data_IF_164549527171
#
_entry.id   IF_164549527171
#
_cell.length_a   1.000
_cell.length_b   1.000
_cell.length_c   1.000
_cell.angle_alpha   90.00
_cell.angle_beta   90.00
_cell.angle_gamma   90.00
#
_symmetry.space_group_name_H-M   'P 1'
#
loop_
_entity.id
_entity.type
_entity.pdbx_description
1 polymer ?
#
# COMPACT_ATOMS: atom_id res chain seq x y z
N UNK A 1 -11.66 -29.50 -63.71
CA UNK A 1 -12.25 -29.06 -62.93
C UNK A 1 -11.30 -28.29 -62.26
N UNK A 2 -11.94 -27.96 -60.96
CA UNK A 2 -10.94 -26.88 -60.00
C UNK A 2 -9.75 -27.18 -59.61
N UNK A 3 -8.96 -26.20 -60.05
CA UNK A 3 -7.29 -26.58 -59.72
C UNK A 3 -6.87 -26.80 -58.18
N UNK A 4 -6.67 -28.02 -57.76
CA UNK A 4 -6.33 -28.08 -56.61
C UNK A 4 -5.07 -28.08 -55.75
N UNK A 5 -3.91 -28.36 -57.08
CA UNK A 5 -2.60 -28.27 -56.91
C UNK A 5 -1.58 -27.83 -58.12
N UNK A 6 -0.75 -27.28 -57.37
CA UNK A 6 -0.30 -26.75 -58.32
C UNK A 6 1.43 -26.36 -58.17
N UNK A 7 2.24 -26.43 -59.08
CA UNK A 7 3.87 -26.61 -58.17
C UNK A 7 5.01 -26.42 -59.51
N UNK A 8 5.97 -26.16 -59.66
CA UNK A 8 7.07 -25.52 -60.45
C UNK A 8 7.63 -27.42 -60.25
N UNK A 9 8.55 -27.48 -61.06
CA UNK A 9 9.78 -28.03 -61.15
C UNK A 9 10.84 -27.38 -59.97
N UNK A 10 12.12 -27.83 -59.82
CA UNK A 10 12.87 -27.22 -58.94
C UNK A 10 13.74 -26.50 -59.96
N UNK A 11 13.68 -26.53 -61.18
CA UNK A 11 14.45 -26.46 -62.32
C UNK A 11 13.78 -25.36 -63.27
N UNK A 12 12.71 -25.46 -62.54
CA UNK A 12 11.61 -24.44 -63.53
C UNK A 12 11.22 -24.27 -64.52
N UNK A 13 11.22 -25.49 -65.20
CA UNK A 13 11.38 -26.01 -66.85
C UNK A 13 10.12 -26.12 -66.88
N UNK A 14 9.23 -27.41 -66.08
CA UNK A 14 7.79 -27.98 -65.93
C UNK A 14 7.41 -26.99 -64.69
N UNK A 15 5.81 -27.19 -65.28
CA UNK A 15 5.29 -26.55 -64.03
C UNK A 15 4.12 -27.91 -64.18
N UNK A 16 3.55 -28.50 -62.59
CA UNK A 16 2.97 -29.48 -62.92
C UNK A 16 1.12 -28.93 -62.05
N UNK A 17 0.02 -29.69 -62.50
CA UNK A 17 -1.20 -28.99 -62.17
C UNK A 17 -2.30 -30.23 -61.83
N UNK A 18 -2.72 -30.23 -60.67
CA UNK A 18 -3.95 -31.09 -60.07
C UNK A 18 -4.81 -30.93 -59.92
N UNK A 19 -6.36 -31.59 -60.42
CA UNK A 19 -7.34 -31.03 -60.51
C UNK A 19 -8.02 -31.97 -59.46
N UNK A 20 -9.73 -31.43 -59.16
CA UNK A 20 -10.95 -32.37 -58.60
C UNK A 20 -11.05 -33.60 -59.18
N UNK A 21 -11.21 -33.55 -60.41
CA UNK A 21 -11.83 -34.64 -61.38
C UNK A 21 -10.76 -35.27 -61.91
N UNK A 22 -9.66 -35.85 -61.45
CA UNK A 22 -8.23 -36.50 -61.44
C UNK A 22 -7.43 -36.13 -62.01
N UNK A 23 -7.92 -35.15 -62.81
CA UNK A 23 -6.01 -34.56 -64.01
C UNK A 23 -5.12 -34.45 -63.56
N UNK A 24 -4.30 -34.96 -63.66
CA UNK A 24 -3.05 -34.28 -63.59
C UNK A 24 -2.45 -33.94 -64.65
N UNK A 25 -1.58 -33.05 -64.89
CA UNK A 25 -1.26 -32.49 -66.38
C UNK A 25 0.23 -31.70 -65.82
N UNK A 26 1.31 -31.78 -66.63
CA UNK A 26 2.61 -31.41 -66.87
C UNK A 26 2.93 -30.49 -67.82
N UNK A 27 3.33 -29.44 -67.79
CA UNK A 27 3.25 -28.36 -68.88
C UNK A 27 4.89 -27.68 -68.97
N UNK A 28 5.16 -27.57 -70.27
CA UNK A 28 6.20 -26.61 -70.32
C UNK A 28 6.25 -25.10 -69.41
N UNK A 29 6.94 -25.06 -68.58
CA UNK A 29 6.62 -23.70 -68.18
C UNK A 29 6.59 -22.29 -68.92
N UNK A 30 7.47 -22.11 -69.40
CA UNK A 30 7.74 -20.73 -70.62
C UNK A 30 6.88 -20.70 -71.66
N UNK A 31 6.16 -21.99 -71.76
CA UNK A 31 5.58 -21.98 -73.48
C UNK A 31 3.88 -22.16 -73.24
N UNK A 32 3.53 -22.67 -71.78
CA UNK A 32 2.11 -22.92 -71.93
C UNK A 32 1.81 -24.05 -72.24
N UNK A 33 2.64 -24.91 -73.22
CA UNK A 33 2.16 -26.17 -73.74
C UNK A 33 2.18 -27.61 -73.10
N UNK A 34 1.19 -28.05 -73.25
CA UNK A 34 1.53 -29.71 -72.66
C UNK A 34 2.51 -30.42 -72.72
N UNK A 35 3.06 -30.74 -71.82
CA UNK A 35 4.82 -31.98 -72.22
C UNK A 35 3.82 -33.65 -71.84
N UNK A 36 2.93 -33.47 -70.59
CA UNK A 36 2.35 -34.72 -70.49
C UNK A 36 1.06 -34.89 -69.69
N UNK A 37 0.06 -35.09 -69.93
CA UNK A 37 -1.08 -35.61 -69.38
C UNK A 37 -0.73 -36.94 -68.75
N UNK A 38 -1.04 -37.21 -67.21
CA UNK A 38 -0.29 -37.97 -66.36
C UNK A 38 -1.76 -39.06 -65.64
N UNK A 39 -2.54 -39.73 -66.39
CA UNK A 39 -3.45 -40.41 -65.81
C UNK A 39 -3.33 -41.54 -65.00
N UNK A 40 -3.69 -41.73 -63.48
CA UNK A 40 -3.94 -42.89 -63.12
C UNK A 40 -4.70 -42.51 -61.71
N UNK A 41 -4.65 -41.73 -61.06
CA UNK A 41 -5.51 -41.26 -59.74
C UNK A 41 -7.04 -41.36 -60.16
N UNK A 42 -7.71 -42.19 -59.05
CA UNK A 42 -8.97 -41.89 -59.18
C UNK A 42 -9.93 -41.22 -58.77
N UNK A 43 -9.69 -40.11 -58.46
CA UNK A 43 -10.10 -38.89 -57.30
C UNK A 43 -8.78 -37.91 -57.30
N UNK A 44 -9.64 -36.87 -56.72
CA UNK A 44 -9.15 -35.70 -56.84
C UNK A 44 -7.65 -35.80 -56.01
N UNK A 45 -6.97 -35.08 -56.92
CA UNK A 45 -5.51 -34.45 -56.99
C UNK A 45 -5.20 -33.78 -55.59
N UNK A 46 -4.76 -33.96 -54.25
CA UNK A 46 -4.65 -32.79 -53.18
C UNK A 46 -3.47 -32.62 -53.12
N UNK A 47 -1.85 -32.78 -53.86
CA UNK A 47 -1.20 -32.41 -53.49
C UNK A 47 -0.18 -32.87 -54.62
N UNK A 48 0.80 -32.06 -54.67
CA UNK A 48 1.91 -31.92 -56.03
C UNK A 48 3.25 -32.07 -54.95
N UNK A 49 4.80 -32.82 -55.06
CA UNK A 49 5.66 -32.57 -55.06
C UNK A 49 6.74 -32.96 -56.40
N UNK A 50 7.63 -32.21 -56.56
CA UNK A 50 8.91 -32.58 -57.31
C UNK A 50 9.65 -33.61 -56.33
N UNK A 51 10.74 -34.02 -56.79
CA UNK A 51 11.63 -34.62 -56.52
C UNK A 51 12.90 -33.42 -56.90
N UNK A 52 13.97 -33.05 -55.87
CA UNK A 52 14.71 -31.87 -56.04
C UNK A 52 15.79 -31.67 -57.53
N UNK A 53 15.84 -33.15 -58.31
CA UNK A 53 16.46 -33.20 -59.93
C UNK A 53 15.32 -33.18 -60.85
N UNK A 54 14.01 -32.65 -60.52
CA UNK A 54 12.95 -32.25 -61.35
C UNK A 54 12.92 -33.64 -62.22
N UNK A 55 13.41 -34.83 -62.02
CA UNK A 55 13.13 -35.90 -62.93
C UNK A 55 11.74 -36.87 -62.51
N UNK A 56 11.52 -36.47 -61.11
CA UNK A 56 10.40 -36.87 -60.66
C UNK A 56 9.19 -36.34 -59.97
N UNK A 57 7.84 -36.31 -60.17
CA UNK A 57 6.58 -35.39 -59.80
C UNK A 57 6.24 -37.09 -58.59
N UNK A 58 6.05 -36.49 -57.43
CA UNK A 58 5.01 -36.95 -56.36
C UNK A 58 3.39 -36.64 -56.86
N UNK A 59 2.50 -37.50 -56.62
CA UNK A 59 1.11 -36.73 -56.35
C UNK A 59 0.16 -37.33 -55.39
N UNK A 60 -0.48 -36.59 -54.96
CA UNK A 60 -1.49 -37.11 -53.46
C UNK A 60 -2.79 -37.26 -53.90
N UNK A 61 -3.72 -38.12 -54.08
CA UNK A 61 -5.08 -37.55 -53.84
C UNK A 61 -5.94 -38.11 -52.35
N UNK A 62 -7.24 -37.85 -52.73
CA UNK A 62 -8.32 -38.35 -52.30
C UNK A 62 -8.57 -39.80 -52.18
N UNK A 63 -8.22 -41.04 -53.02
CA UNK A 63 -8.16 -42.07 -53.18
C UNK A 63 -7.08 -42.60 -52.15
N UNK A 64 -6.56 -42.16 -51.57
CA UNK A 64 -5.61 -42.33 -50.27
C UNK A 64 -4.04 -43.14 -50.64
N UNK A 65 -4.00 -42.54 -52.23
CA UNK A 65 -2.51 -43.26 -52.28
C UNK A 65 -1.95 -41.81 -53.11
N UNK A 66 -0.82 -42.52 -52.77
CA UNK A 66 0.85 -41.35 -53.50
C UNK A 66 1.15 -42.36 -54.35
N UNK A 67 1.55 -41.69 -55.43
CA UNK A 67 2.22 -42.15 -57.04
C UNK A 67 3.04 -41.09 -56.94
N UNK A 68 4.24 -41.96 -57.99
CA UNK A 68 5.74 -41.03 -58.66
C UNK A 68 5.64 -41.41 -60.43
N UNK A 69 5.72 -40.21 -60.54
CA UNK A 69 5.99 -40.37 -62.17
C UNK A 69 7.11 -39.33 -62.85
N UNK A 70 7.69 -40.15 -63.71
CA UNK A 70 8.99 -39.89 -64.34
C UNK A 70 8.85 -39.26 -65.37
N UNK A 71 9.99 -38.64 -65.41
CA UNK A 71 9.57 -36.99 -66.66
C UNK A 71 10.45 -37.81 -68.03
N UNK A 72 11.48 -38.64 -68.11
CA UNK A 72 11.72 -39.04 -68.74
C UNK A 72 10.59 -39.63 -70.10
N UNK A 73 9.68 -40.30 -69.70
CA UNK A 73 8.97 -40.57 -70.61
C UNK A 73 6.87 -40.78 -69.97
N UNK A 74 7.05 -39.57 -68.43
CA UNK A 74 6.00 -39.44 -68.64
C UNK A 74 4.81 -40.73 -67.84
N UNK A 75 5.74 -41.89 -67.30
CA UNK A 75 5.24 -43.01 -67.24
C UNK A 75 5.02 -43.20 -65.41
N UNK A 76 4.01 -43.86 -64.92
CA UNK A 76 4.02 -44.10 -63.18
C UNK A 76 4.79 -44.89 -63.08
N UNK A 77 6.02 -44.65 -62.05
CA UNK A 77 7.34 -45.71 -61.87
C UNK A 77 6.23 -46.05 -60.18
N UNK A 78 6.00 -45.59 -59.61
CA UNK A 78 5.02 -46.05 -58.23
C UNK A 78 3.60 -45.83 -57.75
N UNK A 79 3.21 -46.45 -57.22
CA UNK A 79 2.15 -46.43 -56.62
C UNK A 79 1.75 -47.18 -55.24
N UNK A 80 1.04 -46.68 -54.37
CA UNK A 80 1.26 -47.19 -52.78
C UNK A 80 -0.16 -46.91 -52.16
N UNK A 81 -0.80 -47.29 -51.50
CA UNK A 81 -1.61 -46.71 -50.19
C UNK A 81 -1.13 -46.15 -49.29
N UNK A 82 -1.01 -44.98 -49.18
CA UNK A 82 -0.45 -44.07 -48.55
C UNK A 82 -1.17 -43.81 -46.93
N UNK A 83 -2.29 -43.81 -47.17
CA UNK A 83 -3.20 -43.59 -46.31
C UNK A 83 -4.84 -44.74 -46.13
N UNK A 84 -4.46 -45.75 -46.17
CA UNK A 84 -5.69 -47.28 -46.48
C UNK A 84 -7.06 -46.53 -46.61
N UNK A 85 -6.98 -46.25 -47.99
CA UNK A 85 -8.27 -45.27 -48.46
C UNK A 85 -8.94 -44.28 -47.82
N UNK A 86 -8.70 -43.69 -46.65
CA UNK A 86 -9.03 -42.51 -46.23
C UNK A 86 -7.93 -41.23 -47.47
N UNK A 87 -8.50 -40.51 -47.55
CA UNK A 87 -7.54 -39.45 -48.54
C UNK A 87 -6.70 -38.86 -48.00
N UNK A 88 -5.29 -38.78 -49.50
CA UNK A 88 -4.36 -37.95 -48.81
C UNK A 88 -4.92 -36.93 -48.88
N UNK A 89 -3.86 -35.66 -48.02
CA UNK A 89 -4.47 -34.25 -48.11
C UNK A 89 -3.41 -33.35 -49.01
N UNK A 90 -1.58 -33.71 -48.39
CA UNK A 90 -0.73 -33.28 -48.61
C UNK A 90 0.21 -34.21 -48.89
N UNK A 91 1.46 -34.18 -49.61
CA UNK A 91 2.79 -34.68 -49.88
C UNK A 91 3.61 -33.66 -49.71
N UNK A 92 4.88 -34.38 -49.57
CA UNK A 92 6.12 -33.37 -49.83
C UNK A 92 7.42 -34.16 -50.16
N UNK A 93 7.97 -34.50 -51.16
CA UNK A 93 9.36 -34.71 -51.45
C UNK A 93 10.25 -33.95 -50.75
N UNK A 94 11.17 -34.56 -50.14
CA UNK A 94 12.32 -33.96 -48.87
C UNK A 94 13.51 -33.86 -49.99
N UNK A 95 14.12 -32.89 -49.41
CA UNK A 95 15.86 -32.78 -50.13
C UNK A 95 16.74 -34.19 -50.48
N UNK A 96 16.39 -34.92 -48.95
CA UNK A 96 17.35 -36.19 -49.18
C UNK A 96 16.77 -37.65 -49.60
N UNK A 97 15.45 -36.79 -50.59
CA UNK A 97 14.90 -38.10 -51.63
C UNK A 97 13.51 -39.06 -51.00
N UNK A 98 13.17 -38.57 -49.20
CA UNK A 98 12.52 -39.35 -48.56
C UNK A 98 11.00 -38.46 -48.64
N UNK A 99 10.06 -38.91 -48.53
CA UNK A 99 8.49 -38.45 -48.83
C UNK A 99 7.76 -38.30 -47.67
N UNK A 100 6.99 -36.89 -47.58
CA UNK A 100 6.42 -36.95 -46.45
C UNK A 100 4.62 -36.92 -46.80
N UNK A 101 4.21 -37.36 -45.71
CA UNK A 101 2.50 -36.86 -46.36
C UNK A 101 1.81 -36.97 -44.88
N UNK A 102 0.49 -36.49 -45.11
CA UNK A 102 -0.71 -36.49 -44.03
C UNK A 102 -1.97 -36.85 -45.10
N UNK A 103 -3.43 -37.03 -43.85
CA UNK A 103 -4.47 -37.20 -44.64
C UNK A 103 -5.70 -37.36 -43.84
N UNK A 104 -6.50 -37.43 -44.26
CA UNK A 104 -8.38 -37.51 -43.52
C UNK A 104 -7.82 -38.93 -42.49
N UNK A 105 -7.06 -39.64 -42.47
CA UNK A 105 -6.42 -40.90 -41.02
C UNK A 105 -6.23 -40.21 -39.58
N UNK A 106 -5.57 -38.80 -39.65
CA UNK A 106 -5.18 -38.02 -39.12
C UNK A 106 -3.35 -38.48 -38.35
N UNK A 107 -3.00 -39.38 -39.88
CA UNK A 107 -1.50 -39.76 -39.31
C UNK A 107 -0.96 -39.38 -40.06
N UNK A 108 -0.05 -38.57 -39.85
CA UNK A 108 1.86 -38.36 -40.58
C UNK A 108 2.24 -39.24 -40.72
N UNK A 109 2.57 -39.48 -41.69
CA UNK A 109 3.89 -40.55 -42.17
C UNK A 109 4.84 -40.02 -42.72
N UNK A 110 6.17 -40.60 -42.67
CA UNK A 110 7.23 -40.51 -43.71
C UNK A 110 7.74 -42.06 -44.23
N UNK A 111 7.92 -41.53 -45.17
CA UNK A 111 8.51 -42.79 -46.58
C UNK A 111 9.69 -42.35 -47.21
N UNK A 112 10.19 -43.96 -47.39
CA UNK A 112 11.78 -43.62 -48.19
C UNK A 112 11.11 -43.16 -49.84
N UNK A 113 12.37 -43.02 -50.50
CA UNK A 113 11.76 -42.78 -52.12
C UNK A 113 11.06 -43.51 -52.89
N UNK A 114 10.70 -45.00 -52.60
CA UNK A 114 10.25 -46.32 -53.55
C UNK A 114 8.82 -46.60 -52.15
N UNK A 115 8.42 -45.67 -51.91
CA UNK A 115 7.24 -45.74 -51.00
C UNK A 115 6.78 -46.83 -49.77
N UNK A 116 8.00 -47.37 -49.56
CA UNK A 116 8.18 -48.10 -47.77
C UNK A 116 8.10 -47.15 -46.54
N UNK A 117 7.25 -47.68 -45.85
CA UNK A 117 6.78 -46.45 -44.89
C UNK A 117 8.09 -46.97 -43.55
N UNK A 118 8.76 -45.34 -43.28
CA UNK A 118 9.92 -45.38 -42.34
C UNK A 118 9.12 -45.05 -41.00
N UNK A 119 8.19 -44.67 -40.76
CA UNK A 119 7.58 -43.66 -39.99
C UNK A 119 5.79 -43.39 -39.69
N UNK A 120 5.43 -43.82 -38.69
CA UNK A 120 4.21 -43.24 -38.42
C UNK A 120 4.51 -42.14 -37.40
N UNK A 121 3.65 -40.90 -37.19
CA UNK A 121 3.74 -39.97 -36.30
C UNK A 121 2.16 -40.00 -35.28
N UNK A 122 2.41 -39.84 -33.94
CA UNK A 122 1.42 -39.99 -32.76
C UNK A 122 0.18 -39.00 -34.02
N UNK A 123 -1.00 -39.12 -33.98
CA UNK A 123 -2.04 -39.12 -34.25
C UNK A 123 -2.62 -37.61 -33.85
N UNK A 124 -3.18 -36.45 -35.14
CA UNK A 124 -3.71 -35.44 -35.07
C UNK A 124 -4.51 -35.60 -34.54
N UNK A 125 -5.29 -34.47 -33.95
CA UNK A 125 -6.51 -34.23 -33.28
C UNK A 125 -7.92 -34.49 -34.34
N UNK A 126 -7.60 -33.74 -35.64
CA UNK A 126 -8.61 -33.96 -36.45
C UNK A 126 -8.05 -34.19 -38.07
N UNK A 127 -8.40 -33.86 -39.08
CA UNK A 127 -7.94 -33.50 -40.65
C UNK A 127 -6.95 -33.01 -40.70
N UNK A 128 -5.81 -34.24 -41.05
CA UNK A 128 -4.81 -33.33 -41.29
C UNK A 128 -4.71 -32.86 -42.83
N UNK A 129 -4.29 -31.47 -42.82
CA UNK A 129 -4.32 -30.75 -43.86
C UNK A 129 -3.05 -30.29 -44.51
N UNK A 130 -2.13 -30.43 -44.02
CA UNK A 130 -0.47 -30.08 -44.52
C UNK A 130 0.60 -30.56 -44.06
N UNK A 131 1.71 -31.23 -44.64
CA UNK A 131 2.56 -31.92 -44.08
C UNK A 131 4.11 -31.06 -44.58
N UNK A 132 5.06 -30.87 -43.98
CA UNK A 132 6.03 -30.02 -44.36
C UNK A 132 7.19 -30.78 -43.59
N UNK A 133 8.74 -30.78 -44.38
CA UNK A 133 9.60 -31.45 -43.69
C UNK A 133 11.07 -30.60 -43.53
N UNK A 134 11.83 -30.62 -42.53
CA UNK A 134 13.01 -29.86 -42.71
C UNK A 134 14.03 -30.83 -42.81
N UNK A 135 14.49 -30.95 -44.23
CA UNK A 135 15.65 -32.27 -44.07
C UNK A 135 17.09 -31.70 -43.28
N UNK A 136 17.22 -30.27 -42.94
CA UNK A 136 18.76 -29.99 -42.48
C UNK A 136 18.33 -30.48 -41.08
N UNK A 137 17.00 -30.44 -40.07
CA UNK A 137 16.61 -30.46 -38.94
C UNK A 137 16.23 -32.00 -38.56
N UNK A 138 16.16 -32.63 -39.66
CA UNK A 138 15.29 -34.14 -39.77
C UNK A 138 13.76 -34.09 -39.15
N UNK A 139 13.26 -32.86 -38.99
CA UNK A 139 11.86 -32.32 -38.37
C UNK A 139 10.35 -32.95 -39.70
N UNK A 140 9.53 -33.47 -39.33
CA UNK A 140 7.98 -33.38 -39.75
C UNK A 140 7.81 -32.18 -39.00
N UNK A 141 6.27 -31.74 -39.74
CA UNK A 141 5.29 -30.72 -39.21
C UNK A 141 4.35 -31.11 -39.91
N UNK A 142 3.08 -31.42 -39.33
CA UNK A 142 1.93 -31.31 -39.98
C UNK A 142 0.91 -30.54 -38.84
N UNK A 143 0.28 -29.77 -39.62
CA UNK A 143 -1.25 -29.19 -39.11
C UNK A 143 -2.30 -29.78 -39.72
N UNK A 144 -3.64 -29.55 -38.22
CA UNK A 144 -4.59 -29.76 -38.32
C UNK A 144 -5.88 -28.92 -38.52
N UNK A 145 -7.37 -29.58 -38.62
CA UNK A 145 -8.19 -28.64 -38.73
C UNK A 145 -8.72 -27.65 -37.36
N UNK A 146 -7.93 -28.39 -36.05
CA UNK A 146 -8.02 -27.56 -35.07
C UNK A 146 -7.10 -26.25 -34.77
N UNK A 147 -6.26 -26.02 -35.79
CA UNK A 147 -5.49 -24.81 -35.89
C UNK A 147 -3.83 -24.75 -35.22
N UNK A 148 -3.78 -26.57 -34.56
CA UNK A 148 -2.43 -26.47 -33.99
C UNK A 148 -1.47 -27.01 -35.26
N UNK A 149 -0.12 -26.76 -35.15
CA UNK A 149 0.99 -27.44 -35.87
C UNK A 149 1.52 -28.49 -34.98
N UNK A 150 1.73 -29.37 -34.83
CA UNK A 150 2.67 -30.35 -34.27
C UNK A 150 3.74 -30.61 -35.28
N UNK A 151 5.02 -30.30 -34.94
CA UNK A 151 5.89 -30.98 -35.05
C UNK A 151 6.85 -32.09 -34.81
N UNK A 152 7.57 -33.16 -34.76
CA UNK A 152 8.42 -34.54 -34.77
C UNK A 152 9.40 -34.48 -35.03
N UNK A 153 9.68 -35.13 -34.20
CA UNK A 153 11.63 -35.98 -34.97
C UNK A 153 11.40 -37.07 -35.62
N UNK A 154 12.13 -36.83 -37.10
CA UNK A 154 11.91 -38.01 -37.97
C UNK A 154 12.20 -39.30 -37.41
N UNK A 155 13.73 -39.32 -36.68
CA UNK A 155 14.53 -39.98 -36.42
C UNK A 155 13.50 -41.30 -35.23
N UNK A 156 12.88 -40.73 -34.22
CA UNK A 156 12.08 -41.28 -33.18
C UNK A 156 10.70 -41.22 -33.31
N UNK A 157 10.51 -40.46 -34.06
CA UNK A 157 8.95 -39.63 -33.73
C UNK A 157 8.45 -39.11 -32.68
N UNK A 158 9.25 -38.67 -31.80
CA UNK A 158 9.10 -37.98 -30.43
C UNK A 158 8.46 -36.08 -30.93
N UNK A 159 7.64 -36.27 -30.17
CA UNK A 159 6.84 -34.59 -30.33
C UNK A 159 8.14 -33.83 -29.93
N UNK A 160 8.16 -32.11 -30.76
CA UNK A 160 9.25 -31.21 -30.03
C UNK A 160 8.20 -30.67 -29.80
N UNK A 161 7.43 -30.00 -30.53
CA UNK A 161 6.55 -28.88 -29.99
C UNK A 161 4.98 -28.86 -30.73
N UNK A 162 4.21 -27.91 -30.25
CA UNK A 162 2.67 -27.41 -30.52
C UNK A 162 2.78 -25.92 -30.76
N UNK A 163 2.55 -25.70 -31.94
CA UNK A 163 2.23 -24.06 -32.35
C UNK A 163 0.90 -23.86 -32.80
N UNK A 164 0.36 -23.44 -31.94
CA UNK A 164 -1.17 -22.85 -31.64
C UNK A 164 -1.03 -21.98 -32.21
N UNK A 165 -1.46 -21.78 -33.86
CA UNK A 165 -1.60 -20.48 -34.32
C UNK A 165 -3.13 -19.46 -33.91
N UNK A 166 -4.01 -19.95 -33.73
CA UNK A 166 -5.41 -18.98 -33.39
C UNK A 166 -5.51 -18.95 -32.36
N UNK A 167 -4.97 -18.07 -31.43
CA UNK A 167 -5.36 -17.36 -30.01
C UNK A 167 -6.82 -17.05 -29.83
N UNK A 168 -7.50 -17.39 -28.93
CA UNK A 168 -8.46 -16.64 -28.94
C UNK A 168 -8.87 -15.04 -28.84
N UNK A 169 -10.10 -15.11 -29.57
CA UNK A 169 -10.39 -13.48 -30.41
C UNK A 169 -10.18 -12.33 -29.20
N UNK A 170 -9.68 -11.15 -29.58
CA UNK A 170 -9.75 -10.02 -28.22
C UNK A 170 -11.15 -10.00 -27.74
N UNK A 171 -11.97 -9.90 -28.40
CA UNK A 171 -13.63 -10.02 -27.49
C UNK A 171 -13.56 -11.03 -26.77
N UNK A 172 -13.01 -12.13 -27.06
CA UNK A 172 -13.17 -12.94 -25.59
C UNK A 172 -12.31 -13.40 -24.32
N UNK A 173 -11.57 -12.49 -24.40
CA UNK A 173 -9.85 -12.04 -24.13
C UNK A 173 -10.58 -11.30 -22.99
N UNK A 174 -11.06 -9.95 -23.82
CA UNK A 174 -11.68 -8.80 -22.91
C UNK A 174 -13.15 -9.18 -22.03
N UNK A 175 -13.91 -10.10 -22.26
CA UNK A 175 -14.84 -10.61 -21.50
C UNK A 175 -14.41 -11.65 -20.08
N UNK A 176 -13.46 -12.14 -20.38
CA UNK A 176 -12.99 -13.21 -18.87
C UNK A 176 -12.18 -11.80 -18.25
N UNK A 177 -11.34 -10.90 -18.30
CA UNK A 177 -10.51 -9.97 -17.67
C UNK A 177 -11.70 -8.67 -17.47
N UNK A 178 -12.76 -8.37 -18.30
CA UNK A 178 -13.92 -8.31 -17.14
C UNK A 178 -14.41 -8.45 -16.01
N UNK A 179 -14.89 -10.07 -15.59
CA UNK A 179 -15.54 -10.61 -15.51
C UNK A 179 -14.56 -10.54 -14.07
N UNK A 180 -12.97 -10.44 -13.60
CA UNK A 180 -11.90 -10.22 -12.82
C UNK A 180 -12.52 -8.70 -12.48
N UNK A 181 -12.74 -7.81 -12.68
CA UNK A 181 -12.88 -6.31 -12.29
C UNK A 181 -13.82 -6.12 -10.49
N UNK A 182 -15.17 -6.73 -10.98
CA UNK A 182 -15.63 -6.64 -9.74
C UNK A 182 -15.38 -7.15 -8.30
N UNK A 183 -14.88 -8.23 -8.68
CA UNK A 183 -14.32 -8.55 -7.26
C UNK A 183 -13.17 -7.84 -6.69
N UNK A 184 -12.54 -7.79 -7.82
CA UNK A 184 -10.99 -6.85 -7.20
C UNK A 184 -11.81 -5.13 -6.47
N UNK A 185 -12.70 -4.72 -7.13
CA UNK A 185 -13.34 -3.41 -7.06
C UNK A 185 -13.82 -3.41 -5.31
N UNK A 186 -15.02 -4.77 -5.06
CA UNK A 186 -15.59 -5.00 -3.79
C UNK A 186 -14.38 -4.99 -2.77
N UNK A 187 -12.99 -6.36 -3.32
CA UNK A 187 -11.70 -5.69 -2.20
C UNK A 187 -11.17 -4.49 -1.75
N UNK A 188 -11.18 -3.90 -2.83
CA UNK A 188 -10.28 -2.46 -3.05
C UNK A 188 -11.05 -1.43 -1.77
N UNK A 189 -12.62 -1.74 -2.23
CA UNK A 189 -13.50 -0.78 -1.17
C UNK A 189 -13.28 -1.43 0.20
N UNK A 190 -13.70 -2.32 0.65
CA UNK A 190 -13.77 -3.61 1.94
C UNK A 190 -12.32 -3.19 2.46
N UNK A 191 -11.40 -2.96 2.16
CA UNK A 191 -9.71 -2.76 2.53
C UNK A 191 -9.91 -1.64 2.80
N UNK A 192 -10.19 -0.71 1.15
CA UNK A 192 -10.68 0.38 2.01
C UNK A 192 -11.05 1.40 3.64
N UNK A 193 -12.27 0.28 3.44
CA UNK A 193 -13.07 1.10 4.61
C UNK A 193 -13.00 0.72 5.72
N UNK A 194 -11.69 -0.58 6.03
CA UNK A 194 -11.35 -1.08 6.79
C UNK A 194 -10.30 -0.20 7.88
N UNK A 195 -9.33 -0.15 6.66
CA UNK A 195 -8.54 0.94 6.86
C UNK A 195 -8.69 2.76 7.56
N UNK A 196 -9.61 2.96 6.82
CA UNK A 196 -10.33 4.32 7.45
C UNK A 196 -10.84 4.18 8.86
N UNK A 197 -11.37 2.68 8.77
CA UNK A 197 -12.00 3.13 10.58
C UNK A 197 -10.88 3.04 11.29
N UNK A 198 -9.59 2.39 11.15
CA UNK A 198 -8.34 1.90 12.22
C UNK A 198 -8.47 3.28 12.32
N UNK A 199 -8.16 4.18 11.44
CA UNK A 199 -7.51 5.64 11.41
C UNK A 199 -8.50 6.33 11.96
N UNK A 200 -9.48 6.32 12.44
CA UNK A 200 -10.75 6.93 12.72
C UNK A 200 -10.61 6.47 14.32
N UNK A 201 -10.23 5.59 14.56
CA UNK A 201 -10.39 5.15 15.67
C UNK A 201 -9.25 5.74 16.96
N UNK A 202 -8.31 5.91 16.30
CA UNK A 202 -6.88 6.16 16.48
C UNK A 202 -6.74 8.20 16.66
N UNK A 203 -7.60 8.44 15.92
CA UNK A 203 -7.81 10.12 15.77
C UNK A 203 -8.66 10.15 16.74
N UNK A 204 -9.73 9.81 17.14
CA UNK A 204 -11.04 9.85 18.05
C UNK A 204 -10.07 9.61 19.64
N UNK A 205 -9.19 8.86 19.67
CA UNK A 205 -8.41 8.58 21.07
C UNK A 205 -7.38 9.42 21.23
N UNK A 206 -6.58 10.23 20.16
CA UNK A 206 -6.14 11.37 20.30
C UNK A 206 -6.31 12.33 20.80
N UNK A 207 -7.61 12.53 19.84
CA UNK A 207 -8.46 14.24 20.56
C UNK A 207 -8.99 13.82 21.41
N UNK A 208 -9.68 12.72 22.26
CA UNK A 208 -10.18 12.48 23.86
C UNK A 208 -8.78 13.18 24.68
N UNK A 209 -7.25 12.36 24.35
CA UNK A 209 -6.61 12.75 25.26
C UNK A 209 -6.02 14.53 24.91
N UNK A 210 -6.14 14.80 23.87
CA UNK A 210 -5.81 16.60 23.82
C UNK A 210 -7.07 17.66 24.64
N UNK A 211 -8.10 16.92 24.54
CA UNK A 211 -9.35 17.35 25.20
C UNK A 211 -9.24 17.24 27.03
N UNK A 212 -8.69 15.90 27.04
CA UNK A 212 -8.19 15.76 28.48
C UNK A 212 -7.01 16.88 29.08
N UNK A 213 -6.08 17.07 28.40
CA UNK A 213 -5.34 17.99 28.50
C UNK A 213 -5.36 19.68 29.08
N UNK A 214 -6.08 19.49 27.68
CA UNK A 214 -6.73 21.05 28.24
C UNK A 214 -7.55 21.53 29.28
N UNK A 215 -8.55 20.44 29.88
CA UNK A 215 -9.05 20.52 31.06
C UNK A 215 -8.17 20.61 32.20
N UNK A 216 -7.38 19.88 32.24
CA UNK A 216 -5.84 19.72 33.11
C UNK A 216 -5.55 21.18 33.19
N UNK A 217 -5.07 21.62 31.92
CA UNK A 217 -4.12 22.97 31.72
C UNK A 217 -5.26 24.04 32.45
N UNK A 218 -6.41 23.86 31.99
CA UNK A 218 -7.40 25.02 32.56
C UNK A 218 -7.32 25.18 33.93
N UNK A 219 -7.74 23.82 35.01
CA UNK A 219 -7.65 23.38 36.13
C UNK A 219 -6.27 24.02 36.80
N UNK A 220 -5.44 23.77 36.40
CA UNK A 220 -3.69 24.06 36.65
C UNK A 220 -3.52 25.72 36.82
N UNK A 221 -4.29 26.13 35.42
CA UNK A 221 -4.19 27.68 35.70
C UNK A 221 -5.01 28.77 36.63
N UNK A 222 -6.35 27.86 36.79
CA UNK A 222 -7.34 28.25 38.09
C UNK A 222 -6.51 28.00 39.18
N UNK A 223 -5.74 26.74 39.49
CA UNK A 223 -4.90 26.59 41.02
C UNK A 223 -4.02 27.77 41.40
N UNK A 224 -2.98 28.13 40.15
CA UNK A 224 -1.88 29.12 40.35
C UNK A 224 -2.86 30.20 40.48
N UNK A 225 -3.58 31.05 39.55
CA UNK A 225 -4.36 31.74 39.90
C UNK A 225 -4.88 32.22 41.77
N UNK A 226 -5.22 31.15 41.91
CA UNK A 226 -5.59 31.31 43.69
C UNK A 226 -4.31 31.55 44.53
N UNK A 227 -3.53 30.41 43.83
CA UNK A 227 -2.26 30.55 45.13
C UNK A 227 -1.63 32.76 44.73
N UNK A 228 -1.34 32.29 43.07
CA UNK A 228 -0.64 34.02 43.08
C UNK A 228 -1.53 35.27 43.98
N UNK A 229 -3.12 34.97 44.30
CA UNK A 229 -4.38 36.01 44.50
C UNK A 229 -3.77 35.55 46.08
N UNK A 230 -3.59 34.61 47.25
CA UNK A 230 -3.49 34.68 48.34
C UNK A 230 -2.13 35.44 48.84
N UNK A 231 -0.73 35.28 47.89
CA UNK A 231 0.65 35.55 47.44
C UNK A 231 0.17 37.26 47.59
N UNK A 232 -0.35 38.14 46.77
CA UNK A 232 -0.61 39.06 46.81
C UNK A 232 -1.82 39.64 47.67
N UNK A 233 -2.53 39.40 48.05
CA UNK A 233 -3.28 39.82 48.67
C UNK A 233 -3.08 39.40 50.42
N UNK A 234 -3.82 38.21 50.81
CA UNK A 234 -4.18 38.17 52.36
C UNK A 234 -2.17 37.79 52.88
N UNK A 235 -1.57 37.35 52.11
CA UNK A 235 0.10 37.48 52.68
C UNK A 235 0.68 38.76 52.83
N UNK A 236 0.73 39.14 51.75
CA UNK A 236 1.37 40.86 52.10
C UNK A 236 0.83 41.52 53.42
N UNK A 237 -0.71 41.04 53.28
CA UNK A 237 -1.33 42.19 54.44
C UNK A 237 -0.39 41.31 55.75
N UNK A 238 -0.43 40.24 55.94
CA UNK A 238 -0.11 39.33 57.25
C UNK A 238 1.58 40.39 57.42
N UNK A 239 2.39 39.95 56.13
CA UNK A 239 3.61 40.49 56.32
C UNK A 239 3.82 41.81 57.18
N UNK A 240 2.95 42.87 56.25
CA UNK A 240 2.70 44.39 56.87
C UNK A 240 2.48 44.18 58.23
N UNK A 241 1.38 43.25 58.96
CA UNK A 241 0.89 43.73 60.53
C UNK A 241 2.37 42.86 61.21
N UNK A 242 2.90 41.97 60.63
CA UNK A 242 4.56 41.22 61.43
C UNK A 242 5.43 42.76 61.59
N UNK A 243 5.19 43.41 60.47
CA UNK A 243 6.62 44.22 60.12
C UNK A 243 5.72 45.40 61.30
N UNK A 244 4.34 46.12 61.29
CA UNK A 244 3.96 46.63 62.21
C UNK A 244 4.31 46.54 63.83
N UNK A 245 4.03 45.26 63.78
CA UNK A 245 4.49 44.57 65.34
C UNK A 245 5.68 44.72 65.71
N UNK A 246 6.33 44.68 64.82
CA UNK A 246 7.84 44.31 65.31
C UNK A 246 8.14 46.20 65.92
N UNK A 247 7.80 46.74 65.12
CA UNK A 247 7.74 48.33 64.72
C UNK A 247 7.50 48.65 66.76
N UNK A 248 5.45 47.93 66.68
CA UNK A 248 5.50 48.50 68.33
C UNK A 248 6.19 47.92 69.94
N UNK A 249 6.33 46.87 69.13
CA UNK A 249 7.25 45.92 70.01
C UNK A 249 8.63 46.47 70.50
N UNK A 250 9.15 47.57 69.56
CA UNK A 250 10.38 48.55 69.88
C UNK A 250 9.91 49.49 70.34
N UNK A 251 8.66 50.13 70.21
CA UNK A 251 8.17 50.98 70.90
C UNK A 251 8.07 50.79 72.30
N UNK A 252 7.24 49.61 72.50
CA UNK A 252 7.48 49.50 74.28
C UNK A 252 8.02 49.42 74.68
N UNK A 253 9.48 48.68 74.04
CA UNK A 253 10.99 48.27 74.53
C UNK A 253 11.22 49.82 75.07
N UNK A 254 11.41 50.70 74.47
CA UNK A 254 11.87 52.29 74.47
C UNK A 254 11.04 53.10 75.70
N UNK A 255 9.21 52.69 75.44
CA UNK A 255 8.70 53.11 76.53
C UNK A 255 8.86 52.75 77.76
N UNK A 256 9.44 51.37 77.84
CA UNK A 256 9.88 50.61 79.27
C UNK A 256 11.00 51.01 79.57
N UNK A 257 12.12 51.64 78.72
CA UNK A 257 13.46 51.71 79.07
C UNK A 257 13.67 53.47 80.05
N UNK A 258 12.11 54.15 79.15
CA UNK A 258 11.98 55.34 79.37
C UNK A 258 11.48 55.51 80.91
N UNK A 259 10.20 54.39 80.81
CA UNK A 259 9.63 54.40 82.45
C UNK A 259 11.15 53.96 83.57
N UNK A 260 11.50 53.41 83.49
CA UNK A 260 12.70 52.74 84.23
C UNK A 260 13.66 53.66 84.71
N UNK A 261 13.81 54.46 83.80
CA UNK A 261 14.85 55.46 83.91
C UNK A 261 14.06 56.69 85.35
N UNK A 262 12.94 56.76 84.66
CA UNK A 262 12.10 57.98 85.36
C UNK A 262 11.90 57.59 86.58
N UNK A 263 11.30 56.35 86.64
CA UNK A 263 11.09 55.70 88.18
C UNK A 263 12.34 55.66 89.13
N UNK A 264 13.71 55.51 88.41
CA UNK A 264 15.11 55.71 88.80
C UNK A 264 15.00 57.07 89.61
N UNK A 265 15.05 58.05 88.25
CA UNK A 265 15.45 59.32 89.25
C UNK A 265 14.17 59.89 89.78
N UNK A 266 12.67 59.24 89.93
CA UNK A 266 12.29 59.39 90.99
C UNK A 266 12.35 59.40 92.39
N UNK A 267 13.14 58.19 92.18
CA UNK A 267 13.51 57.48 93.68
C UNK A 267 14.53 58.50 94.44
N UNK A 268 15.30 58.72 93.27
CA UNK A 268 17.04 59.90 93.74
C UNK A 268 15.80 61.16 94.26
N UNK A 269 15.31 61.65 93.39
CA UNK A 269 14.47 63.12 93.95
C UNK A 269 13.41 63.24 95.05
N UNK A 270 13.08 61.73 94.97
CA UNK A 270 12.38 61.48 96.78
C UNK A 270 13.20 61.80 97.69
N UNK A 271 14.62 60.77 97.82
CA UNK A 271 15.42 60.63 99.06
C UNK A 271 16.20 61.81 98.93
N UNK A 272 16.27 62.83 98.20
CA UNK A 272 17.34 64.00 97.76
C UNK A 272 16.07 65.38 98.91
N UNK A 273 14.71 65.10 98.97
CA UNK A 273 13.81 65.96 99.26
C UNK A 273 13.89 65.91 100.69
N UNK A 274 14.00 64.35 100.80
CA UNK A 274 13.95 63.85 102.13
C UNK A 274 14.49 64.25 102.77
N UNK A 275 16.32 64.85 102.80
CA UNK A 275 17.03 64.79 103.20
C UNK A 275 17.97 66.57 103.02
N UNK A 276 17.32 66.94 102.47
CA UNK A 276 17.63 68.46 101.88
C UNK A 276 17.97 69.72 103.15
N UNK A 277 18.29 69.73 103.61
CA UNK A 277 18.73 71.04 104.42
C UNK A 277 17.42 72.39 104.19
N UNK A 278 17.20 73.08 105.04
CA UNK A 278 15.86 74.15 105.04
C UNK A 278 16.25 75.00 104.04
N UNK A 279 17.25 75.50 103.66
CA UNK A 279 17.72 76.79 102.60
C UNK A 279 17.62 76.12 101.34
N UNK A 280 18.04 74.50 101.12
CA UNK A 280 17.70 73.64 99.75
C UNK A 280 16.72 73.24 99.44
N UNK A 281 15.75 73.26 100.49
CA UNK A 281 14.39 72.28 100.96
C UNK A 281 13.33 72.72 99.34
N UNK A 282 13.30 73.87 98.92
CA UNK A 282 12.36 74.64 98.29
C UNK A 282 12.59 73.75 96.72
N UNK A 283 13.82 73.64 96.41
CA UNK A 283 14.47 73.53 95.12
C UNK A 283 14.44 71.75 95.13
N UNK A 284 14.69 70.81 96.19
CA UNK A 284 14.26 69.38 96.27
C UNK A 284 12.98 69.15 96.27
N UNK A 285 12.35 69.58 96.33
CA UNK A 285 10.60 69.97 96.23
C UNK A 285 10.70 69.95 95.10
N UNK A 286 10.79 71.23 94.03
CA UNK A 286 10.27 71.21 93.01
C UNK A 286 10.80 70.20 91.88
N UNK A 287 12.26 69.69 92.42
CA UNK A 287 12.82 68.50 91.41
C UNK A 287 11.90 67.20 91.63
N UNK A 288 11.33 67.23 92.86
CA UNK A 288 10.69 66.11 93.15
C UNK A 288 9.33 66.22 92.17
N UNK A 289 8.70 67.15 92.73
CA UNK A 289 7.17 67.84 91.38
C UNK A 289 7.76 67.12 90.34
N UNK A 290 8.59 67.51 90.03
CA UNK A 290 9.26 67.18 88.42
C UNK A 290 9.39 66.07 87.99
N UNK A 291 10.32 65.27 88.72
CA UNK A 291 10.43 64.13 88.29
C UNK A 291 9.29 62.57 88.70
N UNK A 292 8.05 63.36 89.38
CA UNK A 292 6.83 62.87 89.46
C UNK A 292 5.78 62.96 88.28
N UNK A 293 5.81 64.36 87.97
CA UNK A 293 5.53 64.61 86.93
C UNK A 293 5.73 63.78 85.48
N UNK A 294 7.54 63.34 85.23
CA UNK A 294 8.09 62.87 84.27
C UNK A 294 7.55 61.45 84.49
N UNK A 295 7.86 60.84 85.29
CA UNK A 295 7.44 59.39 85.63
C UNK A 295 5.72 59.22 85.44
N UNK A 296 5.08 60.13 85.94
CA UNK A 296 3.19 59.74 85.41
C UNK A 296 3.29 59.85 84.01
N UNK A 297 4.22 60.63 83.12
CA UNK A 297 4.03 60.75 82.01
C UNK A 297 4.66 59.39 81.50
N UNK A 298 6.01 59.42 81.50
CA UNK A 298 6.42 57.38 81.29
C UNK A 298 5.41 56.79 81.58
N UNK A 299 4.48 56.46 82.53
CA UNK A 299 3.67 55.34 83.05
C UNK A 299 2.71 55.26 81.76
N UNK A 300 1.99 56.61 81.32
CA UNK A 300 1.04 56.71 80.27
C UNK A 300 1.59 56.69 79.32
N UNK A 301 3.03 56.95 78.89
CA UNK A 301 3.33 56.49 77.55
C UNK A 301 3.64 54.56 77.70
N UNK A 302 4.03 54.28 78.74
CA UNK A 302 3.91 52.92 78.54
C UNK A 302 2.64 52.24 78.41
N UNK A 303 1.81 52.20 78.86
CA UNK A 303 0.57 51.90 78.85
C UNK A 303 -0.06 51.89 77.66
N UNK A 304 0.19 53.20 77.33
CA UNK A 304 -0.21 53.41 75.55
C UNK A 304 0.25 52.71 74.50
N UNK A 305 1.89 52.16 75.16
CA UNK A 305 2.56 51.03 74.03
C UNK A 305 2.15 49.78 74.27
N UNK A 306 1.98 49.49 75.27
CA UNK A 306 1.07 48.46 75.94
C UNK A 306 0.25 47.95 75.57
N UNK A 307 -0.83 48.69 75.20
CA UNK A 307 -2.08 48.47 74.93
C UNK A 307 -2.23 48.53 73.02
N UNK A 308 -1.06 49.34 72.36
CA UNK A 308 -1.01 49.32 71.00
C UNK A 308 -0.22 48.00 70.51
N UNK A 309 0.82 47.26 71.55
CA UNK A 309 1.40 46.26 71.14
C UNK A 309 0.45 44.84 71.50
N UNK A 310 -0.65 45.16 72.39
CA UNK A 310 -1.52 43.78 72.55
C UNK A 310 -2.63 44.23 71.16
N UNK A 311 -3.00 45.24 70.77
CA UNK A 311 -3.79 45.41 69.64
C UNK A 311 -3.41 45.13 68.83
N UNK A 312 -1.94 45.43 68.30
CA UNK A 312 -0.96 44.63 67.43
C UNK A 312 -1.02 42.97 67.15
N UNK A 313 -1.09 42.05 68.20
CA UNK A 313 -1.46 40.88 67.79
C UNK A 313 -2.54 40.34 67.83
N UNK A 314 -3.45 41.24 68.22
CA UNK A 314 -4.91 40.62 68.08
C UNK A 314 -5.01 40.92 65.95
N UNK A 315 -5.09 41.84 65.59
CA UNK A 315 -4.93 42.46 64.17
C UNK A 315 -3.94 41.71 63.65
N UNK A 316 -2.73 41.15 63.87
CA UNK A 316 -2.26 40.38 63.42
C UNK A 316 -2.32 38.67 62.91
N UNK A 317 -2.63 38.43 64.29
CA UNK A 317 -3.71 36.85 64.35
C UNK A 317 -4.84 37.04 63.38
N UNK A 318 -5.82 37.69 63.52
CA UNK A 318 -6.74 37.68 62.49
C UNK A 318 -6.10 37.71 61.19
N UNK A 319 -5.01 38.61 60.57
CA UNK A 319 -4.84 38.37 59.34
C UNK A 319 -4.00 37.28 58.92
N UNK A 320 -3.31 36.17 60.28
CA UNK A 320 -3.01 34.82 60.05
C UNK A 320 -4.00 34.13 59.86
N UNK A 321 -5.32 34.30 60.64
CA UNK A 321 -6.09 33.59 59.82
C UNK A 321 -7.34 33.76 58.96
N UNK A 322 -6.90 34.74 57.89
CA UNK A 322 -6.93 35.18 56.50
C UNK A 322 -6.21 34.08 55.77
N UNK A 323 -5.14 33.87 55.83
CA UNK A 323 -4.35 33.23 55.30
C UNK A 323 -4.77 31.86 55.43
N UNK A 324 -4.94 31.17 56.43
CA UNK A 324 -5.04 29.80 56.92
C UNK A 324 -6.27 29.84 56.65
N UNK A 325 -7.62 30.57 55.85
CA UNK A 325 -8.91 30.17 55.57
C UNK A 325 -8.69 30.00 53.92
N UNK A 326 -8.21 31.53 53.83
CA UNK A 326 -7.56 31.45 52.00
C UNK A 326 -7.36 30.03 51.48
N UNK A 327 -5.50 29.95 52.43
CA UNK A 327 -4.92 27.91 52.05
C UNK A 327 -6.27 27.07 52.19
N UNK A 328 -7.07 26.88 53.39
CA UNK A 328 -7.87 25.87 52.80
C UNK A 328 -8.55 25.70 52.12
N UNK A 329 -9.34 27.16 51.22
CA UNK A 329 -9.94 27.04 50.22
C UNK A 329 -9.23 26.69 48.70
N UNK A 330 -8.23 25.79 48.80
CA UNK A 330 -7.58 25.97 48.28
C UNK A 330 -7.65 24.18 47.61
N UNK A 331 -7.94 23.41 48.73
CA UNK A 331 -8.16 22.18 48.87
C UNK A 331 -9.02 21.43 47.69
N UNK A 332 -10.51 21.46 47.50
CA UNK A 332 -11.28 21.27 46.50
C UNK A 332 -10.63 21.29 44.98
N UNK A 333 -10.22 22.69 45.36
CA UNK A 333 -9.40 22.91 43.69
C UNK A 333 -8.72 22.27 43.35
N UNK A 334 -7.46 21.59 44.01
CA UNK A 334 -6.21 20.59 44.40
C UNK A 334 -6.84 19.49 43.93
N UNK A 335 -7.78 18.81 44.81
CA UNK A 335 -8.52 17.51 45.19
C UNK A 335 -8.97 17.20 43.25
N UNK A 336 -9.78 18.61 43.03
CA UNK A 336 -10.30 18.21 41.52
C UNK A 336 -8.99 18.03 40.28
N UNK A 337 -8.00 19.12 40.68
CA UNK A 337 -6.79 18.64 39.61
C UNK A 337 -6.06 17.34 39.93
N UNK A 338 -6.53 16.97 40.61
CA UNK A 338 -5.70 15.77 40.98
C UNK A 338 -6.60 14.38 40.33
N UNK A 339 -7.73 14.21 40.21
CA UNK A 339 -8.59 13.69 39.67
C UNK A 339 -8.33 13.80 37.78
N UNK A 340 -8.67 15.40 37.22
CA UNK A 340 -8.85 15.74 35.96
C UNK A 340 -7.11 15.12 36.02
N UNK A 341 -6.13 15.24 36.54
CA UNK A 341 -4.70 14.68 36.20
C UNK A 341 -5.14 13.39 35.80
N UNK A 342 -5.10 12.20 36.91
CA UNK A 342 -5.51 11.18 36.71
C UNK A 342 -6.38 10.55 35.13
N UNK A 343 -7.67 11.27 35.10
CA UNK A 343 -8.00 10.94 33.86
C UNK A 343 -7.31 11.43 32.41
N UNK A 344 -6.00 12.95 32.62
CA UNK A 344 -5.59 13.14 31.49
C UNK A 344 -4.42 12.43 30.94
N UNK A 345 -3.62 11.38 32.15
CA UNK A 345 -2.26 10.73 32.29
C UNK A 345 -3.35 9.38 31.26
N UNK A 346 -4.59 9.02 32.07
CA UNK A 346 -5.28 7.64 31.51
C UNK A 346 -5.44 7.52 30.25
N UNK A 347 -6.32 8.77 29.66
CA UNK A 347 -6.50 9.60 28.02
C UNK A 347 -5.45 9.00 26.96
N UNK A 348 -4.24 9.93 27.86
CA UNK A 348 -2.85 10.34 26.81
C UNK A 348 -2.31 8.91 26.91
N UNK A 349 -1.82 7.80 28.29
CA UNK A 349 -2.20 6.39 27.72
C UNK A 349 -2.24 5.59 26.73
N UNK A 350 -3.94 5.84 26.62
CA UNK A 350 -4.78 5.29 26.08
C UNK A 350 -4.63 5.74 24.00
N UNK A 351 -4.00 6.58 24.37
CA UNK A 351 -4.14 7.69 22.70
C UNK A 351 -2.58 7.00 22.17
N UNK A 352 -1.77 6.32 22.95
CA UNK A 352 -0.46 5.67 22.42
C UNK A 352 -0.67 4.24 21.89
N UNK A 353 -0.88 4.37 20.68
CA UNK A 353 -0.86 3.18 19.84
C UNK A 353 -0.09 1.80 20.45
N UNK A 354 -1.29 0.83 20.62
CA UNK A 354 -0.01 -0.37 21.35
C UNK A 354 0.77 -0.77 19.94
N UNK A 355 1.25 -2.13 20.29
CA UNK A 355 1.85 -2.58 18.95
C UNK A 355 1.25 -3.72 17.96
N UNK A 356 0.42 -3.92 18.79
CA UNK A 356 -0.52 -4.86 17.97
C UNK A 356 -1.23 -4.00 17.46
N UNK A 357 -2.24 -3.04 17.52
CA UNK A 357 -2.76 -1.73 16.60
C UNK A 357 -2.22 -1.15 15.68
N UNK A 358 -0.84 -1.26 16.08
CA UNK A 358 0.22 -0.68 15.06
C UNK A 358 0.47 -1.23 14.08
N UNK A 359 0.34 -2.77 14.35
CA UNK A 359 0.29 -3.74 13.14
C UNK A 359 -0.50 -3.72 12.62
N UNK A 360 -1.53 -4.07 12.99
CA UNK A 360 -2.95 -3.76 12.28
C UNK A 360 -2.99 -2.95 11.26
N UNK A 361 -2.73 -1.67 12.12
CA UNK A 361 -3.24 -0.56 10.99
C UNK A 361 -1.86 -0.44 9.75
N UNK A 362 -0.64 -1.28 10.24
CA UNK A 362 0.26 -1.49 8.89
C UNK A 362 -0.38 -2.26 7.68
N UNK A 363 -0.98 -3.16 8.44
CA UNK A 363 -1.50 -4.43 7.89
C UNK A 363 -2.84 -4.32 6.63
N UNK A 364 -3.55 -3.13 7.45
CA UNK A 364 -4.30 -2.40 6.69
C UNK A 364 -4.10 -2.03 5.55
N UNK A 365 -3.08 -1.10 5.99
CA UNK A 365 -2.42 -0.07 4.96
C UNK A 365 -2.13 -0.98 3.86
N UNK A 366 -1.01 -1.63 4.03
CA UNK A 366 -0.55 -2.89 2.97
C UNK A 366 -1.46 -3.29 2.22
N UNK A 367 -2.52 -4.12 2.82
CA UNK A 367 -3.85 -5.05 2.03
C UNK A 367 -4.76 -3.97 1.19
N UNK A 368 -4.93 -2.49 1.81
CA UNK A 368 -5.54 -1.52 0.90
C UNK A 368 -4.75 -1.09 -0.24
N UNK A 369 -3.52 -0.81 -0.34
CA UNK A 369 -2.73 -0.36 -1.33
C UNK A 369 -2.42 -1.59 -2.38
N UNK A 370 -2.49 -2.97 -1.57
CA UNK A 370 -2.54 -4.06 -2.31
C UNK A 370 -3.35 -4.24 -3.72
N UNK A 371 -4.53 -3.69 -2.98
CA UNK A 371 -6.22 -4.17 -3.11
C UNK A 371 -6.20 -3.21 -4.86
N UNK A 372 -6.47 -1.56 -3.94
CA UNK A 372 -6.34 -0.71 -5.18
C UNK A 372 -5.00 -1.08 -6.12
N UNK A 373 -4.08 -1.07 -6.30
CA UNK A 373 -2.59 -1.47 -6.84
C UNK A 373 -3.50 -2.87 -8.11
N UNK A 374 -3.83 -3.87 -7.47
CA UNK A 374 -4.81 -4.97 -8.30
C UNK A 374 -5.87 -4.80 -9.59
N UNK A 375 -6.46 -3.95 -8.92
CA UNK A 375 -7.47 -3.13 -9.22
C UNK A 375 -7.58 -2.56 -10.72
N UNK A 376 -6.57 -1.31 -10.07
CA UNK A 376 -6.15 -0.51 -11.36
C UNK A 376 -5.45 -0.76 -12.51
N UNK A 377 -4.13 -1.79 -12.01
CA UNK A 377 -3.41 -2.50 -13.24
C UNK A 377 -4.74 -3.24 -14.07
N UNK A 378 -5.73 -4.02 -13.23
CA UNK A 378 -6.95 -4.48 -14.45
C UNK A 378 -7.56 -3.84 -15.12
N UNK A 379 -7.90 -2.33 -14.41
CA UNK A 379 -8.92 -1.14 -15.58
C UNK A 379 -7.77 -0.86 -16.59
N UNK A 380 -6.00 -0.29 -16.23
CA UNK A 380 -5.43 -0.34 -17.60
C UNK A 380 -5.22 -1.24 -18.56
N UNK A 381 -4.67 -2.48 -18.32
CA UNK A 381 -5.26 -3.62 -18.86
C UNK A 381 -6.53 -3.69 -20.08
N UNK A 382 -8.06 -3.73 -19.42
CA UNK A 382 -9.13 -3.80 -19.71
C UNK A 382 -8.89 -2.51 -20.79
N UNK A 383 -8.48 -1.22 -20.62
CA UNK A 383 -8.65 0.01 -21.26
C UNK A 383 -7.26 -0.56 -22.96
N UNK A 384 -6.40 -0.73 -22.20
CA UNK A 384 -5.33 -1.10 -23.03
C UNK A 384 -5.90 -2.03 -24.11
N UNK A 385 -6.91 -3.23 -24.00
CA UNK A 385 -7.16 -3.93 -25.03
C UNK A 385 -8.32 -3.28 -25.68
N UNK A 386 -9.17 -2.39 -25.26
CA UNK A 386 -10.04 -1.70 -25.75
C UNK A 386 -9.59 -0.85 -26.76
N UNK A 387 -8.92 0.30 -26.54
CA UNK A 387 -7.77 0.40 -27.38
C UNK A 387 -7.15 -0.11 -28.58
N UNK A 388 -6.92 -1.64 -28.82
CA UNK A 388 -6.51 -2.18 -29.46
C UNK A 388 -7.88 -2.90 -30.06
N UNK A 389 -9.24 -2.68 -30.12
CA UNK A 389 -10.04 -3.44 -30.46
C UNK A 389 -10.82 -2.22 -31.13
N UNK A 390 -11.12 -0.50 -31.03
CA UNK A 390 -11.10 0.26 -31.21
C UNK A 390 -10.25 0.24 -32.40
N UNK A 391 -9.21 0.19 -32.57
CA UNK A 391 -7.99 0.43 -33.86
C UNK A 391 -8.55 -0.43 -34.38
N UNK A 392 -8.64 -1.76 -34.79
CA UNK A 392 -9.27 -2.85 -35.84
C UNK A 392 -10.34 -2.89 -35.98
N UNK A 393 -11.13 -1.66 -35.70
CA UNK A 393 -12.94 -2.10 -36.08
C UNK A 393 -12.52 -0.28 -37.06
N UNK A 394 -11.83 0.96 -36.98
CA UNK A 394 -11.31 1.75 -37.76
C UNK A 394 -10.95 1.48 -38.90
N UNK A 395 -9.61 0.32 -38.93
CA UNK A 395 -8.79 -0.28 -39.90
C UNK A 395 -9.71 -1.00 -41.08
N UNK A 396 -10.76 -1.53 -40.54
CA UNK A 396 -11.16 -2.39 -41.46
C UNK A 396 -12.61 -1.48 -41.89
N UNK A 397 -12.87 -0.50 -41.67
CA UNK A 397 -14.10 0.62 -42.30
C UNK A 397 -13.26 1.32 -43.16
N UNK A 398 -11.75 1.68 -43.18
CA UNK A 398 -11.46 2.43 -44.02
C UNK A 398 -10.43 1.91 -45.11
N UNK A 399 -10.78 0.27 -44.96
CA UNK A 399 -10.75 -0.42 -46.48
C UNK A 399 -12.28 -0.82 -47.12
#
# INVERSE_FOLDING_TARGET
DWITAIEFSPDSVLLATGDRSNGLFVWEAYTGREFYPLPGHGTAITGLSWRPDSNVLASSSEDGTIKLWEMNNGTQVKNWGAHSGAGVTSVQYTRDGRIASVGRDNVPRLWNGDGGQIRAFPNLADVGLQVAFSSEDDRLLAGDWTGVVRMWNAADGAEVAALVTNPEPLIARLAKVREQLPPLEAAAKQTGEALAALQKQQADKQAAADAAVKVTNEAQAKLDAMLKAIAEGPQVKLDGMKNQLAGREKVLADAKAALDQATAAKTLATQAAANAAAEAKPAADQQLAQATLTHQAATGAYLIALQGQQDGVVTQTLAAKEVEVATAALKPTQDELAAKKAASDQAVAAAVPTPEFTKQLTDAQAAATAAAAKRDSLIAIIKAMEAEQGRTHETVAAQ
#
